data_IF_557113790226
#
_entry.id   IF_557113790226
#
_cell.length_a   1.000
_cell.length_b   1.000
_cell.length_c   1.000
_cell.angle_alpha   90.00
_cell.angle_beta   90.00
_cell.angle_gamma   90.00
#
_symmetry.space_group_name_H-M   'P 1'
#
loop_
_entity.id
_entity.type
_entity.pdbx_description
1 polymer ?
#
# COMPACT_ATOMS: atom_id res chain seq x y z
N UNK A 1 -60.57 42.25 41.74
CA UNK A 1 -59.62 43.25 42.31
C UNK A 1 -58.66 42.08 42.93
N UNK A 2 -57.25 41.22 43.06
CA UNK A 2 -57.07 40.77 42.13
C UNK A 2 -56.38 38.96 42.38
N UNK A 3 -55.92 39.06 41.16
CA UNK A 3 -55.12 37.86 41.03
C UNK A 3 -53.97 37.80 41.73
N UNK A 4 -53.10 36.50 41.94
CA UNK A 4 -52.29 36.18 42.62
C UNK A 4 -51.21 34.88 42.50
N UNK A 5 -51.32 34.47 41.05
CA UNK A 5 -50.99 33.18 41.06
C UNK A 5 -49.24 32.59 41.96
N UNK A 6 -48.51 32.18 42.06
CA UNK A 6 -47.35 31.84 42.48
C UNK A 6 -47.17 30.56 41.63
N UNK A 7 -46.30 31.16 39.98
CA UNK A 7 -45.75 29.77 39.61
C UNK A 7 -44.48 29.53 40.58
N UNK A 8 -44.15 28.45 41.21
CA UNK A 8 -42.90 27.79 41.97
C UNK A 8 -42.14 27.20 40.40
N UNK A 9 -40.83 27.98 39.91
CA UNK A 9 -40.32 27.57 39.52
C UNK A 9 -39.26 26.34 39.76
N UNK A 10 -39.55 25.51 39.04
CA UNK A 10 -38.42 23.91 39.43
C UNK A 10 -37.21 24.64 38.61
N UNK A 11 -36.24 24.95 39.20
CA UNK A 11 -35.21 24.89 38.76
C UNK A 11 -34.48 23.31 38.12
N UNK A 12 -34.69 23.17 36.43
CA UNK A 12 -33.44 22.38 36.02
C UNK A 12 -32.13 22.32 36.40
N UNK A 13 -31.35 21.58 37.22
CA UNK A 13 -30.65 21.36 36.87
C UNK A 13 -29.73 19.90 35.85
N UNK A 14 -29.17 20.79 34.72
CA UNK A 14 -28.49 20.19 33.69
C UNK A 14 -27.55 19.53 34.16
N UNK A 15 -27.24 18.17 34.49
CA UNK A 15 -26.48 17.60 34.91
C UNK A 15 -25.66 16.79 33.52
N UNK A 16 -25.09 17.47 33.12
CA UNK A 16 -23.91 17.23 31.84
C UNK A 16 -23.62 15.60 32.81
N UNK A 17 -23.20 14.78 32.01
CA UNK A 17 -22.85 13.53 32.30
C UNK A 17 -21.79 13.63 31.75
N UNK A 18 -20.81 13.90 32.55
CA UNK A 18 -19.17 13.42 32.18
C UNK A 18 -18.70 12.22 31.38
N UNK A 19 -18.68 12.10 30.34
CA UNK A 19 -17.62 10.78 30.05
C UNK A 19 -17.05 10.26 30.76
N UNK A 20 -16.28 9.16 30.77
CA UNK A 20 -14.68 8.83 31.34
C UNK A 20 -14.14 9.46 31.33
N UNK A 21 -13.19 9.82 32.25
CA UNK A 21 -12.19 10.35 32.19
C UNK A 21 -11.12 9.45 32.23
N UNK A 22 -10.33 9.55 30.83
CA UNK A 22 -9.29 8.76 30.73
C UNK A 22 -8.14 8.92 31.47
N UNK A 23 -7.87 7.82 32.63
CA UNK A 23 -6.29 8.14 34.00
C UNK A 23 -5.46 8.81 32.67
N UNK A 24 -4.89 10.31 33.18
CA UNK A 24 -3.91 10.33 32.78
C UNK A 24 -2.93 10.52 34.08
N UNK A 25 -1.57 10.25 33.83
CA UNK A 25 -0.51 9.89 34.72
C UNK A 25 -0.10 11.36 35.06
N UNK A 26 0.12 11.30 36.09
CA UNK A 26 0.45 12.59 36.91
C UNK A 26 1.93 13.24 36.13
N UNK A 27 1.65 14.78 35.33
CA UNK A 27 2.94 14.93 34.69
C UNK A 27 2.88 14.75 33.10
N UNK A 28 1.93 13.74 32.28
CA UNK A 28 1.76 13.68 31.57
C UNK A 28 0.87 14.66 30.82
N UNK A 29 0.88 14.75 29.21
CA UNK A 29 0.04 15.83 28.64
C UNK A 29 -0.56 14.87 27.83
N UNK A 30 -1.79 14.92 27.29
CA UNK A 30 -2.67 14.58 26.37
C UNK A 30 -3.17 15.19 25.22
N UNK A 31 -2.66 14.63 24.15
CA UNK A 31 -2.68 15.44 23.02
C UNK A 31 -3.58 14.56 21.97
N UNK A 32 -4.37 15.42 22.32
CA UNK A 32 -5.56 15.37 20.86
C UNK A 32 -5.23 15.58 19.06
N UNK A 33 -5.27 15.27 18.52
CA UNK A 33 -5.55 15.63 17.16
C UNK A 33 -7.05 14.92 16.13
N UNK A 34 -7.58 16.06 15.73
CA UNK A 34 -8.54 16.34 14.60
C UNK A 34 -8.08 16.63 13.17
N UNK A 35 -8.10 14.77 12.48
CA UNK A 35 -7.59 14.89 11.44
C UNK A 35 -9.02 15.29 10.29
N UNK A 36 -8.58 16.18 9.97
CA UNK A 36 -9.29 16.65 8.66
C UNK A 36 -9.27 16.43 7.03
N UNK A 37 -9.98 15.88 6.01
CA UNK A 37 -9.76 16.20 4.76
C UNK A 37 -9.98 17.29 4.18
N UNK A 38 -9.30 17.50 2.74
CA UNK A 38 -9.19 19.41 1.97
C UNK A 38 -10.87 19.84 2.02
N UNK A 39 -11.69 18.97 2.02
CA UNK A 39 -12.65 19.82 2.04
C UNK A 39 -13.78 20.30 3.73
N UNK A 40 -12.85 20.05 4.66
CA UNK A 40 -12.93 19.92 6.52
C UNK A 40 -14.28 18.83 6.71
N UNK A 41 -13.93 17.76 6.05
CA UNK A 41 -14.98 16.62 6.67
C UNK A 41 -13.24 15.88 7.67
N UNK A 42 -14.47 15.24 8.82
CA UNK A 42 -13.31 14.35 10.00
C UNK A 42 -12.95 13.27 8.90
N UNK A 43 -11.25 13.02 9.29
CA UNK A 43 -11.21 11.84 8.40
C UNK A 43 -10.96 10.48 9.04
N UNK A 44 -11.35 9.77 9.44
CA UNK A 44 -11.27 8.35 9.91
C UNK A 44 -10.37 7.51 9.01
N UNK A 45 -9.61 6.64 9.81
CA UNK A 45 -8.76 5.45 9.36
C UNK A 45 -7.59 6.46 8.79
N UNK A 46 -7.21 7.47 9.05
CA UNK A 46 -5.77 8.08 8.99
C UNK A 46 -4.68 7.63 9.79
N UNK A 47 -3.55 6.88 9.37
CA UNK A 47 -2.36 6.42 9.82
C UNK A 47 -2.22 7.75 10.60
N UNK A 48 -1.72 7.90 12.24
CA UNK A 48 -1.15 8.52 13.09
C UNK A 48 0.30 8.30 13.33
N UNK A 49 1.68 8.54 13.34
CA UNK A 49 2.42 8.52 14.03
C UNK A 49 3.26 9.68 15.02
N UNK A 50 3.59 9.19 16.27
CA UNK A 50 3.96 10.26 16.87
C UNK A 50 5.44 9.73 17.33
N UNK A 51 6.45 10.41 17.00
CA UNK A 51 7.70 10.45 17.24
C UNK A 51 8.77 11.07 18.24
N UNK A 52 9.08 11.33 19.14
CA UNK A 52 10.16 11.54 20.09
C UNK A 52 11.28 12.40 19.51
N UNK A 53 11.09 13.51 19.52
CA UNK A 53 12.40 14.66 18.54
C UNK A 53 13.66 14.17 19.07
N UNK A 54 14.08 13.90 20.10
CA UNK A 54 15.27 13.77 21.06
C UNK A 54 15.70 12.36 20.95
N UNK A 55 14.99 11.47 20.41
CA UNK A 55 15.25 9.67 20.65
C UNK A 55 15.04 9.20 19.48
N UNK A 56 13.99 9.81 18.34
CA UNK A 56 13.85 9.55 17.33
C UNK A 56 12.69 8.01 17.48
N UNK A 57 12.65 7.78 18.82
CA UNK A 57 11.35 6.45 19.33
C UNK A 57 9.94 7.26 19.45
N UNK A 58 9.57 5.72 18.26
CA UNK A 58 8.24 5.96 18.23
C UNK A 58 7.36 6.24 19.48
N UNK A 59 6.58 7.22 20.10
CA UNK A 59 6.27 7.34 20.83
C UNK A 59 4.33 6.79 21.41
N UNK A 60 4.05 7.20 20.29
CA UNK A 60 2.31 6.83 20.13
C UNK A 60 2.53 6.05 18.30
N UNK A 61 1.44 5.29 18.36
CA UNK A 61 0.74 5.07 16.64
C UNK A 61 -0.51 4.43 16.85
N UNK A 62 -1.28 5.10 15.72
CA UNK A 62 -2.85 4.73 16.01
C UNK A 62 -3.39 5.40 14.72
N UNK A 63 -4.82 5.00 14.58
CA UNK A 63 -5.13 5.83 13.01
C UNK A 63 -6.38 6.17 14.15
N UNK A 64 -6.83 7.43 13.45
CA UNK A 64 -8.13 8.14 13.68
C UNK A 64 -8.93 7.43 13.40
N UNK A 65 -9.99 7.64 14.76
CA UNK A 65 -11.60 7.13 14.95
C UNK A 65 -12.33 7.80 13.68
N UNK A 66 -13.47 7.20 13.39
CA UNK A 66 -14.58 7.89 12.16
C UNK A 66 -15.02 9.04 12.32
N UNK A 67 -14.62 9.89 13.62
CA UNK A 67 -14.97 11.22 13.90
C UNK A 67 -13.59 12.12 13.28
N UNK A 68 -12.11 11.41 13.04
CA UNK A 68 -11.43 12.04 12.56
C UNK A 68 -10.27 12.36 13.95
N UNK A 69 -11.38 11.50 14.96
CA UNK A 69 -9.98 12.16 16.69
C UNK A 69 -8.81 10.72 16.96
N UNK A 70 -7.52 11.43 17.04
CA UNK A 70 -6.33 10.69 17.42
C UNK A 70 -6.39 10.81 18.53
N UNK A 71 -5.31 10.28 19.22
CA UNK A 71 -5.93 10.92 20.93
C UNK A 71 -4.30 9.95 21.39
N UNK A 72 -3.23 10.72 22.32
CA UNK A 72 -2.22 9.93 22.98
C UNK A 72 -1.63 10.61 24.15
N UNK A 73 -1.53 9.60 25.49
CA UNK A 73 -0.92 10.73 26.66
C UNK A 73 0.64 10.15 26.46
N UNK A 74 0.77 11.27 26.00
CA UNK A 74 2.77 11.61 26.20
C UNK A 74 3.65 12.52 27.92
N UNK A 75 4.49 11.79 28.09
CA UNK A 75 5.34 12.31 28.95
C UNK A 75 5.79 14.46 28.54
N UNK A 76 6.02 15.01 28.92
CA UNK A 76 6.20 16.42 28.51
C UNK A 76 7.72 16.31 27.70
N UNK A 77 7.49 16.80 26.54
CA UNK A 77 8.79 17.20 25.30
C UNK A 77 8.67 17.43 23.93
N UNK A 78 9.36 17.49 23.24
CA UNK A 78 9.07 17.80 21.81
C UNK A 78 9.25 16.36 20.93
N UNK A 79 8.20 16.53 20.07
CA UNK A 79 7.58 15.58 19.24
C UNK A 79 7.13 16.16 18.15
N UNK A 80 7.40 15.29 16.73
CA UNK A 80 6.99 15.23 15.64
C UNK A 80 5.58 14.39 15.19
N UNK A 81 4.92 14.93 14.33
CA UNK A 81 3.17 14.68 14.00
C UNK A 81 3.26 13.81 12.72
N UNK A 82 3.71 12.33 12.42
CA UNK A 82 3.17 12.07 10.81
C UNK A 82 1.65 11.91 10.64
N UNK A 83 1.28 12.14 9.57
CA UNK A 83 -0.17 11.93 9.45
C UNK A 83 -0.36 11.35 8.03
N UNK A 84 -0.80 10.30 7.59
CA UNK A 84 -1.08 9.40 6.72
C UNK A 84 -2.16 9.27 6.44
N UNK A 85 -2.67 9.36 4.91
CA UNK A 85 -4.10 8.99 4.63
C UNK A 85 -4.19 8.79 3.06
N UNK A 86 -4.91 7.64 2.76
CA UNK A 86 -4.88 7.06 1.17
C UNK A 86 -5.31 8.44 0.28
N UNK A 87 -4.84 8.90 -0.96
CA UNK A 87 -4.66 9.89 -1.38
C UNK A 87 -4.67 11.46 -1.22
N UNK A 88 -3.86 11.79 -0.03
CA UNK A 88 -3.70 12.76 0.39
C UNK A 88 -1.96 12.89 0.67
N UNK A 89 -2.04 13.85 1.12
CA UNK A 89 -0.07 14.50 1.12
C UNK A 89 0.20 14.24 2.37
N UNK A 90 1.20 13.12 2.77
CA UNK A 90 1.74 12.90 4.18
C UNK A 90 1.69 14.63 5.21
N UNK A 91 1.14 14.27 5.95
CA UNK A 91 1.13 15.48 7.02
C UNK A 91 2.13 15.65 7.92
N UNK A 92 2.72 16.82 8.37
CA UNK A 92 4.25 16.46 9.02
C UNK A 92 4.22 17.63 10.14
N UNK A 93 4.35 17.95 11.03
CA UNK A 93 4.21 19.07 11.94
C UNK A 93 5.01 18.73 13.23
N UNK A 94 5.68 19.33 14.05
CA UNK A 94 6.64 19.45 15.41
C UNK A 94 5.97 20.21 16.19
N UNK A 95 5.43 19.43 17.98
CA UNK A 95 4.83 20.42 18.70
C UNK A 95 5.70 19.77 20.09
N UNK A 96 4.83 20.25 20.98
CA UNK A 96 5.75 20.58 22.17
C UNK A 96 4.13 19.79 22.99
N UNK A 97 4.87 18.95 24.10
CA UNK A 97 3.35 18.36 25.23
C UNK A 97 4.36 19.10 26.49
N UNK A 98 3.17 19.71 27.03
CA UNK A 98 3.28 20.24 28.67
C UNK A 98 2.76 19.14 29.85
N UNK A 99 3.09 19.56 30.03
CA UNK A 99 2.91 17.97 31.81
C UNK A 99 1.19 18.75 32.01
N UNK A 100 0.85 18.12 32.67
CA UNK A 100 -0.67 18.17 33.10
C UNK A 100 -2.01 19.33 32.15
N UNK A 101 -1.33 19.16 31.01
CA UNK A 101 -2.17 19.98 29.86
C UNK A 101 -3.38 18.69 29.43
N UNK A 102 -4.48 19.13 29.46
CA UNK A 102 -5.90 18.48 29.29
C UNK A 102 -6.20 18.45 27.77
N UNK A 103 -7.09 17.24 27.56
CA UNK A 103 -7.16 17.39 26.23
C UNK A 103 -8.10 18.59 25.32
N UNK A 104 -7.03 19.24 24.20
CA UNK A 104 -7.25 20.22 23.71
C UNK A 104 -7.13 19.73 22.63
N UNK A 105 -8.15 19.63 21.18
CA UNK A 105 -8.19 19.17 19.99
C UNK A 105 -7.31 20.12 19.38
N UNK A 106 -6.09 19.96 18.33
CA UNK A 106 -5.43 20.90 17.11
C UNK A 106 -6.23 19.88 16.19
N UNK A 107 -6.35 20.90 15.20
CA UNK A 107 -6.92 20.72 13.76
C UNK A 107 -6.08 20.32 12.73
N UNK A 108 -5.61 19.18 11.78
CA UNK A 108 -4.65 18.95 11.23
C UNK A 108 -5.64 18.84 10.38
N UNK A 109 -5.43 19.73 9.20
CA UNK A 109 -6.08 19.93 7.27
C UNK A 109 -4.99 18.94 6.51
N UNK A 110 -5.06 17.81 6.25
CA UNK A 110 -4.46 17.16 5.02
C UNK A 110 -5.09 17.73 3.77
N UNK A 111 -3.75 17.79 2.70
CA UNK A 111 -4.11 18.48 1.47
C UNK A 111 -4.10 17.11 0.57
N UNK A 112 -4.58 17.49 -0.75
CA UNK A 112 -4.85 16.65 -2.16
C UNK A 112 -3.90 16.23 -2.33
N UNK A 113 -3.00 14.93 -2.12
CA UNK A 113 -2.10 14.51 -3.31
C UNK A 113 -1.78 15.17 -4.42
N UNK A 114 -0.83 16.22 -5.42
CA UNK A 114 -0.93 16.29 -6.36
C UNK A 114 -0.66 14.87 -7.46
N UNK A 115 -1.88 14.99 -7.94
CA UNK A 115 -1.66 13.58 -8.95
C UNK A 115 -1.10 14.10 -10.53
N UNK A 116 0.28 12.86 -10.17
CA UNK A 116 0.56 13.24 -11.52
C UNK A 116 0.06 13.09 -13.32
N UNK A 117 0.66 13.90 -13.83
CA UNK A 117 0.09 13.67 -15.39
C UNK A 117 0.15 11.75 -15.69
N UNK A 118 -0.90 11.79 -15.75
CA UNK A 118 -0.99 10.23 -16.27
C UNK A 118 -0.47 9.96 -18.19
N UNK A 119 -0.07 8.61 -18.12
CA UNK A 119 0.27 8.39 -19.64
C UNK A 119 -0.39 8.58 -20.63
N UNK A 120 0.14 9.11 -21.53
CA UNK A 120 -0.39 9.88 -22.75
C UNK A 120 -1.18 7.87 -23.14
N UNK A 121 -2.15 8.53 -24.36
CA UNK A 121 -2.74 6.93 -24.64
C UNK A 121 -2.23 6.26 -25.64
N UNK A 122 -2.21 5.12 -25.56
CA UNK A 122 -1.56 4.55 -26.17
C UNK A 122 -0.71 3.08 -25.87
N UNK A 123 0.19 2.46 -26.75
CA UNK A 123 1.13 1.39 -26.04
C UNK A 123 2.14 1.51 -25.69
N UNK A 124 2.70 0.96 -24.39
CA UNK A 124 3.59 0.93 -23.62
C UNK A 124 4.08 -0.22 -23.77
N UNK A 125 5.37 -0.64 -24.24
CA UNK A 125 6.47 -1.67 -23.82
C UNK A 125 7.05 -1.94 -22.56
N UNK A 126 7.10 -3.22 -22.02
CA UNK A 126 7.84 -2.60 -21.34
C UNK A 126 9.47 -2.48 -21.48
N UNK A 127 10.30 -1.38 -20.31
CA UNK A 127 11.41 -2.04 -20.54
C UNK A 127 12.32 -3.32 -19.75
N UNK A 128 12.78 -3.97 -20.35
CA UNK A 128 13.23 -5.20 -19.58
C UNK A 128 14.25 -4.96 -18.90
N UNK A 129 15.33 -4.36 -19.20
CA UNK A 129 16.41 -3.80 -18.24
C UNK A 129 16.38 -3.37 -17.19
N UNK A 130 15.02 -2.24 -17.23
CA UNK A 130 14.95 -1.31 -15.81
C UNK A 130 12.85 -1.76 -15.44
N UNK A 131 12.85 -3.28 -15.95
CA UNK A 131 11.48 -4.02 -15.39
C UNK A 131 12.14 -5.24 -14.20
N UNK A 132 11.52 -5.36 -13.22
CA UNK A 132 11.68 -6.20 -12.39
C UNK A 132 10.40 -6.51 -11.58
N UNK A 133 10.44 -8.36 -11.83
CA UNK A 133 9.89 -8.94 -11.39
C UNK A 133 10.05 -9.89 -10.13
N UNK A 134 10.07 -9.24 -8.77
CA UNK A 134 10.61 -10.20 -7.43
C UNK A 134 9.67 -10.36 -6.63
N UNK A 135 10.08 -11.61 -5.76
CA UNK A 135 8.95 -12.41 -4.61
C UNK A 135 9.72 -12.43 -3.57
N UNK A 136 9.15 -12.56 -2.42
CA UNK A 136 10.46 -12.81 -1.35
C UNK A 136 9.10 -14.30 -0.58
N UNK A 137 9.39 -14.91 -0.40
CA UNK A 137 8.24 -16.06 0.37
C UNK A 137 9.56 -16.14 1.72
N UNK A 138 8.63 -16.51 2.58
CA UNK A 138 9.33 -16.76 4.54
C UNK A 138 9.85 -18.54 4.59
N UNK A 139 10.88 -18.59 4.68
CA UNK A 139 11.57 -19.90 5.41
C UNK A 139 11.57 -20.17 6.56
N UNK A 140 10.94 -21.24 7.01
CA UNK A 140 11.03 -21.66 8.63
C UNK A 140 10.45 -20.14 9.38
N UNK A 141 9.69 -19.25 8.94
CA UNK A 141 9.16 -18.26 9.36
C UNK A 141 10.14 -17.22 10.58
N UNK A 142 11.53 -17.74 9.52
CA UNK A 142 12.35 -16.46 10.13
C UNK A 142 13.30 -15.90 9.25
N UNK A 143 13.71 -16.72 7.95
CA UNK A 143 14.36 -16.30 6.71
C UNK A 143 13.49 -15.52 5.77
N UNK A 144 13.74 -14.64 5.45
CA UNK A 144 13.39 -14.61 3.92
C UNK A 144 14.32 -15.00 2.60
N UNK A 145 13.87 -15.41 1.39
CA UNK A 145 14.05 -15.99 0.74
C UNK A 145 13.57 -15.20 -0.92
N UNK A 146 14.58 -14.29 -1.35
CA UNK A 146 14.61 -13.64 -2.90
C UNK A 146 14.77 -14.06 -3.68
N UNK A 147 13.52 -14.11 -4.76
CA UNK A 147 13.79 -14.22 -6.03
C UNK A 147 13.43 -13.36 -6.90
N UNK A 148 13.48 -13.79 -8.27
CA UNK A 148 13.09 -12.84 -9.18
C UNK A 148 12.60 -14.04 -10.59
N UNK A 149 12.21 -13.54 -11.65
CA UNK A 149 11.93 -13.93 -12.79
C UNK A 149 12.68 -12.90 -13.91
N UNK A 150 13.48 -13.69 -14.44
CA UNK A 150 14.63 -12.99 -15.57
C UNK A 150 14.08 -12.59 -17.27
N UNK A 151 13.27 -12.93 -17.26
CA UNK A 151 12.69 -13.12 -18.42
C UNK A 151 11.20 -13.02 -18.70
N UNK A 152 10.20 -12.19 -19.09
CA UNK A 152 9.27 -11.74 -19.19
C UNK A 152 8.63 -10.92 -20.78
N UNK A 153 7.63 -10.86 -21.32
CA UNK A 153 7.26 -10.25 -22.60
C UNK A 153 5.74 -9.65 -22.06
N UNK A 154 5.28 -8.48 -23.13
CA UNK A 154 4.08 -8.13 -22.68
C UNK A 154 4.36 -6.27 -22.45
N UNK A 155 3.42 -5.74 -22.34
CA UNK A 155 2.98 -3.97 -22.09
C UNK A 155 2.10 -3.44 -21.80
N UNK A 156 1.21 -2.28 -21.53
CA UNK A 156 0.57 -1.78 -21.34
C UNK A 156 -0.44 -0.88 -22.20
N UNK A 157 -1.84 -1.22 -22.65
CA UNK A 157 -2.50 -0.31 -23.44
C UNK A 157 -3.16 0.74 -22.33
N UNK A 158 -2.68 1.97 -22.54
CA UNK A 158 -3.57 3.13 -21.96
C UNK A 158 -4.14 3.14 -22.99
N UNK A 159 -5.56 3.73 -22.27
CA UNK A 159 -6.85 4.01 -22.88
C UNK A 159 -6.89 5.55 -22.68
N UNK A 160 -7.68 6.31 -23.15
CA UNK A 160 -8.46 8.06 -22.50
C UNK A 160 -9.10 7.63 -21.10
N UNK A 161 -9.65 6.96 -20.95
CA UNK A 161 -10.06 6.53 -19.53
C UNK A 161 -8.97 5.29 -19.21
N UNK A 162 -8.61 5.70 -18.12
CA UNK A 162 -7.31 4.88 -17.36
C UNK A 162 -8.13 3.76 -16.79
N UNK A 163 -9.52 3.30 -16.09
CA UNK A 163 -10.21 2.83 -16.07
C UNK A 163 -10.34 1.43 -17.09
N UNK A 164 -9.97 1.65 -18.30
CA UNK A 164 -10.13 1.21 -19.34
C UNK A 164 -8.69 0.36 -19.84
N UNK A 165 -7.45 0.90 -19.06
CA UNK A 165 -6.44 0.35 -19.59
C UNK A 165 -6.07 -0.92 -19.16
N UNK A 166 -5.39 -1.27 -20.07
CA UNK A 166 -4.88 -3.04 -19.61
C UNK A 166 -3.81 -3.29 -19.82
N UNK A 167 -3.09 -4.16 -18.52
CA UNK A 167 -1.89 -4.56 -18.75
C UNK A 167 -1.32 -6.39 -18.92
N UNK A 168 -1.06 -6.67 -19.75
CA UNK A 168 -0.24 -8.05 -20.14
C UNK A 168 0.79 -8.44 -19.92
N UNK A 169 1.00 -9.32 -18.90
CA UNK A 169 2.68 -9.84 -18.60
C UNK A 169 2.29 -11.36 -19.29
N UNK A 170 3.33 -11.93 -19.72
CA UNK A 170 3.83 -13.33 -19.94
C UNK A 170 4.95 -13.77 -19.63
N UNK A 171 5.44 -14.53 -18.42
CA UNK A 171 6.38 -14.22 -17.67
C UNK A 171 6.81 -15.76 -18.01
N UNK A 172 8.08 -16.25 -18.39
CA UNK A 172 9.20 -17.43 -18.71
C UNK A 172 9.15 -18.08 -17.24
N UNK A 173 8.20 -19.22 -16.43
CA UNK A 173 8.18 -19.94 -15.20
C UNK A 173 10.08 -19.95 -14.97
N UNK A 174 10.68 -20.72 -16.54
CA UNK A 174 11.99 -21.46 -16.28
C UNK A 174 13.17 -20.40 -15.96
N UNK A 175 12.76 -19.13 -15.90
CA UNK A 175 13.25 -18.01 -15.77
C UNK A 175 13.35 -17.56 -14.14
N UNK A 176 12.98 -18.30 -13.22
CA UNK A 176 12.88 -17.92 -12.18
C UNK A 176 14.92 -18.63 -11.49
N UNK A 177 15.13 -17.35 -10.68
CA UNK A 177 16.30 -17.70 -9.59
C UNK A 177 15.69 -16.82 -8.23
N UNK A 178 16.97 -17.83 -8.11
CA UNK A 178 17.21 -17.52 -5.72
C UNK A 178 18.35 -16.85 -5.61
N UNK A 179 19.15 -17.31 -6.80
CA UNK A 179 20.88 -17.12 -6.76
C UNK A 179 21.10 -18.57 -6.15
N UNK A 180 20.24 -19.56 -6.26
CA UNK A 180 20.85 -20.81 -5.81
C UNK A 180 20.18 -21.70 -6.77
N UNK A 181 20.95 -22.49 -7.52
CA UNK A 181 20.79 -23.48 -8.67
C UNK A 181 20.51 -24.66 -8.20
N UNK A 182 20.19 -25.72 -6.97
CA UNK A 182 19.89 -26.22 -6.69
C UNK A 182 18.75 -26.12 -6.83
N UNK A 183 17.98 -25.18 -5.61
CA UNK A 183 16.98 -24.82 -5.57
C UNK A 183 16.13 -23.90 -6.59
N UNK A 184 16.83 -23.59 -7.52
CA UNK A 184 15.74 -23.10 -8.94
C UNK A 184 15.54 -24.54 -9.43
N UNK A 185 16.58 -25.10 -9.37
CA UNK A 185 16.34 -26.68 -10.27
C UNK A 185 15.06 -27.28 -9.68
N UNK A 186 14.44 -26.93 -8.11
CA UNK A 186 13.40 -27.86 -7.40
C UNK A 186 12.38 -26.61 -8.07
N UNK A 187 12.13 -25.60 -7.63
CA UNK A 187 11.37 -24.84 -8.29
C UNK A 187 10.73 -24.90 -9.70
N UNK A 188 11.36 -24.83 -10.49
CA UNK A 188 10.99 -25.15 -11.34
C UNK A 188 10.82 -26.59 -12.07
N UNK A 189 10.66 -28.11 -10.89
CA UNK A 189 10.34 -29.02 -11.30
C UNK A 189 8.68 -29.34 -11.13
N UNK A 190 8.13 -30.46 -11.21
CA UNK A 190 6.85 -30.54 -11.00
C UNK A 190 6.14 -30.81 -9.48
N UNK A 191 7.10 -30.95 -8.65
CA UNK A 191 7.20 -30.66 -7.02
C UNK A 191 6.31 -29.23 -6.97
N UNK A 192 6.88 -27.55 -7.78
CA UNK A 192 6.45 -26.46 -7.56
C UNK A 192 5.92 -26.08 -8.87
N UNK A 193 6.60 -25.42 -9.71
CA UNK A 193 5.82 -24.61 -10.97
C UNK A 193 6.12 -25.30 -12.21
N UNK A 194 5.89 -26.69 -12.18
CA UNK A 194 6.09 -27.66 -13.34
C UNK A 194 6.16 -27.32 -14.75
N UNK A 195 7.72 -26.84 -14.80
CA UNK A 195 7.15 -25.91 -16.11
C UNK A 195 7.60 -26.15 -17.55
N UNK A 196 7.89 -27.66 -17.63
CA UNK A 196 7.46 -28.36 -18.19
C UNK A 196 6.08 -28.46 -19.26
N UNK A 197 5.04 -28.47 -17.75
CA UNK A 197 3.63 -28.70 -18.21
C UNK A 197 2.96 -27.06 -18.70
N UNK A 198 3.69 -26.54 -17.36
CA UNK A 198 2.75 -24.63 -17.61
C UNK A 198 4.62 -24.11 -17.20
N UNK A 199 4.91 -23.75 -18.57
CA UNK A 199 6.20 -23.04 -19.22
C UNK A 199 5.81 -21.45 -18.69
N UNK A 200 4.74 -21.14 -18.75
CA UNK A 200 4.37 -19.26 -18.94
C UNK A 200 3.54 -19.28 -17.44
N UNK A 201 3.75 -18.01 -16.73
CA UNK A 201 2.52 -17.13 -15.73
C UNK A 201 2.31 -15.86 -16.57
N UNK A 202 1.12 -16.26 -16.72
CA UNK A 202 0.23 -15.23 -17.11
C UNK A 202 -0.07 -13.73 -16.58
N UNK A 203 -0.38 -12.84 -16.31
CA UNK A 203 -0.75 -11.92 -15.84
C UNK A 203 -1.85 -11.28 -16.71
N UNK A 204 -3.18 -11.14 -17.12
CA UNK A 204 -4.41 -9.60 -17.55
C UNK A 204 -5.22 -8.73 -16.74
N UNK A 205 -4.67 -7.83 -16.94
CA UNK A 205 -5.38 -6.68 -15.66
C UNK A 205 -6.66 -6.71 -16.66
N UNK A 206 -7.74 -5.91 -15.69
CA UNK A 206 -9.42 -5.72 -16.19
C UNK A 206 -9.64 -4.60 -15.65
N UNK A 207 -8.89 -3.71 -14.53
CA UNK A 207 -9.14 -2.39 -14.12
C UNK A 207 -8.41 -2.24 -13.35
N UNK A 208 -7.93 -0.36 -13.88
CA UNK A 208 -7.07 0.36 -13.43
C UNK A 208 -8.66 1.19 -12.12
N UNK A 209 -7.60 1.31 -10.57
CA UNK A 209 -8.52 1.78 -10.10
C UNK A 209 -7.69 2.97 -9.23
N UNK A 210 -8.53 4.06 -9.36
CA UNK A 210 -7.45 5.10 -8.88
C UNK A 210 -8.07 5.25 -7.15
N UNK A 211 -6.84 5.85 -6.27
CA UNK A 211 -6.68 5.66 -4.89
C UNK A 211 -6.39 6.84 -4.43
N UNK A 212 -6.23 8.12 -5.15
CA UNK A 212 -5.71 9.33 -4.85
C UNK A 212 -4.28 9.55 -5.06
N UNK A 213 -3.77 10.70 -5.50
CA UNK A 213 -2.69 10.83 -5.30
C UNK A 213 -2.12 10.22 -6.78
N UNK A 214 -0.60 9.49 -6.30
CA UNK A 214 -0.08 8.13 -7.28
C UNK A 214 -0.59 7.05 -7.13
N UNK A 215 -1.47 6.60 -6.15
CA UNK A 215 -2.09 5.15 -5.88
C UNK A 215 -2.92 4.80 -6.49
N UNK A 216 -2.85 3.99 -7.14
CA UNK A 216 -3.59 2.95 -7.54
C UNK A 216 -3.78 1.56 -7.19
N UNK A 217 -5.37 0.88 -8.03
CA UNK A 217 -5.17 -0.23 -7.51
C UNK A 217 -5.06 -1.09 -9.01
N UNK A 218 -4.33 -2.14 -9.44
CA UNK A 218 -4.38 -2.57 -10.85
C UNK A 218 -5.40 -3.87 -10.40
N UNK A 219 -6.64 -4.30 -10.81
CA UNK A 219 -6.77 -5.41 -10.61
C UNK A 219 -6.82 -6.46 -11.97
N UNK A 220 -6.78 -7.82 -11.26
CA UNK A 220 -6.42 -8.78 -13.08
C UNK A 220 -6.21 -9.96 -12.62
N UNK A 221 -6.15 -11.17 -13.24
CA UNK A 221 -6.02 -12.39 -13.27
C UNK A 221 -4.83 -12.78 -13.72
N UNK A 222 -4.60 -13.58 -12.40
CA UNK A 222 -3.03 -14.19 -12.67
C UNK A 222 -3.47 -15.38 -12.65
N UNK A 223 -2.72 -16.36 -13.83
CA UNK A 223 -3.02 -17.54 -14.23
C UNK A 223 -1.29 -18.18 -13.94
N UNK A 224 -1.17 -18.98 -13.17
CA UNK A 224 0.13 -19.97 -12.70
C UNK A 224 -0.67 -21.55 -12.88
N UNK A 225 -0.11 -22.27 -12.87
CA UNK A 225 0.34 -23.39 -12.51
C UNK A 225 -1.18 -24.38 -12.91
N UNK A 226 -1.36 -23.94 -14.08
CA UNK A 226 -2.96 -24.45 -14.52
C UNK A 226 -4.39 -23.86 -13.89
N UNK A 227 -3.94 -22.84 -12.96
CA UNK A 227 -4.80 -21.84 -12.29
C UNK A 227 -4.94 -21.19 -12.49
N UNK A 228 -6.18 -19.85 -12.54
CA UNK A 228 -6.63 -18.33 -12.36
C UNK A 228 -7.09 -18.11 -11.16
N UNK A 229 -6.49 -17.14 -10.90
CA UNK A 229 -6.97 -16.36 -9.54
C UNK A 229 -6.91 -14.68 -9.74
N UNK A 230 -7.88 -14.24 -9.02
CA UNK A 230 -8.06 -12.77 -9.60
C UNK A 230 -7.05 -12.25 -7.92
N UNK A 231 -6.17 -11.03 -8.83
CA UNK A 231 -5.38 -10.76 -8.18
C UNK A 231 -5.53 -9.04 -7.83
N UNK A 232 -5.26 -8.36 -6.88
CA UNK A 232 -5.19 -6.42 -6.95
C UNK A 232 -3.78 -6.76 -6.77
N UNK A 233 -3.10 -5.30 -7.66
CA UNK A 233 -1.54 -5.12 -7.15
C UNK A 233 -1.44 -3.93 -6.59
N UNK A 234 -1.50 -3.73 -5.38
CA UNK A 234 -1.09 -1.90 -4.80
C UNK A 234 -0.29 -1.33 -5.37
N UNK A 235 -0.29 -0.35 -6.32
CA UNK A 235 0.23 0.03 -7.28
C UNK A 235 0.57 1.78 -7.07
N UNK A 236 1.65 2.15 -6.80
CA UNK A 236 2.54 3.07 -6.71
C UNK A 236 2.95 4.10 -8.16
N UNK A 237 2.15 5.26 -8.88
CA UNK A 237 2.69 5.54 -10.31
C UNK A 237 3.50 6.31 -9.84
N UNK A 238 4.78 6.06 -10.59
CA UNK A 238 5.65 7.40 -10.20
C UNK A 238 5.57 8.62 -11.59
N UNK A 239 5.33 8.89 -12.48
CA UNK A 239 5.19 9.68 -13.65
C UNK A 239 5.46 9.46 -14.72
N UNK A 240 5.33 10.49 -15.87
CA UNK A 240 6.23 10.16 -17.14
C UNK A 240 7.34 11.04 -17.13
N UNK A 241 8.82 10.63 -17.59
CA UNK A 241 9.61 11.86 -17.83
C UNK A 241 10.02 11.62 -19.45
N UNK A 242 10.35 12.40 -19.88
CA UNK A 242 10.87 12.61 -20.99
C UNK A 242 12.22 12.76 -20.75
N UNK A 243 13.42 11.51 -21.55
CA UNK A 243 14.05 10.94 -20.53
C UNK A 243 15.00 9.24 -21.00
N UNK A 244 15.81 9.74 -22.25
CA UNK A 244 16.56 8.45 -22.79
C UNK A 244 17.82 8.54 -24.10
N UNK A 245 17.96 7.74 -24.54
CA UNK A 245 18.31 8.41 -25.67
C UNK A 245 17.32 8.67 -27.08
N UNK A 246 17.24 9.79 -27.35
CA UNK A 246 16.35 10.23 -28.39
C UNK A 246 14.97 10.52 -28.25
N UNK A 247 15.13 11.43 -26.79
CA UNK A 247 13.58 11.69 -26.25
C UNK A 247 12.47 11.26 -26.24
N UNK A 248 12.46 9.76 -25.47
CA UNK A 248 11.90 8.46 -25.65
C UNK A 248 10.97 8.90 -24.62
N UNK A 249 9.82 9.01 -24.44
CA UNK A 249 9.01 9.20 -23.37
C UNK A 249 8.96 7.58 -22.59
N UNK A 250 9.08 7.83 -21.37
CA UNK A 250 9.03 6.28 -20.22
C UNK A 250 8.15 7.03 -19.07
N UNK A 251 7.50 5.52 -18.71
CA UNK A 251 6.47 6.12 -17.22
C UNK A 251 7.17 4.70 -16.28
N UNK A 252 6.72 5.19 -14.87
CA UNK A 252 7.33 4.22 -14.23
C UNK A 252 6.46 4.09 -12.83
N UNK A 253 6.00 3.06 -12.51
CA UNK A 253 5.23 2.65 -11.32
C UNK A 253 6.07 1.18 -10.51
N UNK A 254 6.10 1.44 -9.17
CA UNK A 254 5.72 0.10 -8.08
C UNK A 254 4.71 -0.63 -8.09
N UNK A 255 4.85 -1.77 -8.16
CA UNK A 255 3.80 -2.74 -7.35
C UNK A 255 3.83 -3.42 -6.52
N UNK A 256 2.88 -3.78 -5.21
CA UNK A 256 3.14 -4.68 -4.57
C UNK A 256 1.74 -5.67 -4.66
N UNK A 257 2.00 -7.03 -3.89
CA UNK A 257 0.91 -7.98 -4.02
C UNK A 257 1.37 -8.94 -2.93
N UNK A 258 0.38 -9.41 -1.78
CA UNK A 258 0.37 -10.76 -1.14
C UNK A 258 -0.01 -12.02 -2.05
N UNK A 259 0.38 -13.17 -2.20
CA UNK A 259 -0.07 -14.23 -2.79
C UNK A 259 -0.11 -15.48 -1.90
N UNK A 260 -1.01 -16.53 -2.25
CA UNK A 260 -0.70 -17.48 -0.84
C UNK A 260 -0.92 -19.01 -2.43
N UNK A 261 -0.15 -19.56 -1.53
CA UNK A 261 1.08 -20.87 -2.67
C UNK A 261 -0.20 -21.79 -3.15
N UNK A 262 -1.58 -21.94 -1.86
CA UNK A 262 -2.30 -22.84 -1.56
C UNK A 262 -3.53 -22.71 -2.59
N UNK A 263 -3.56 -21.06 -3.46
CA UNK A 263 -4.68 -20.79 -4.42
C UNK A 263 -4.32 -21.32 -5.46
N UNK A 264 -3.05 -21.99 -5.59
CA UNK A 264 -2.15 -22.46 -6.96
C UNK A 264 -2.25 -24.12 -7.24
N UNK A 265 -2.84 -24.66 -6.37
CA UNK A 265 -2.57 -26.01 -6.29
C UNK A 265 -1.18 -26.67 -5.24
N UNK A 266 -0.40 -25.64 -4.78
CA UNK A 266 0.72 -26.03 -3.86
C UNK A 266 0.30 -25.94 -2.49
N UNK A 267 -0.57 -26.72 -1.53
CA UNK A 267 -1.06 -27.54 -0.64
C UNK A 267 -0.23 -27.66 0.37
N UNK A 268 -0.27 -27.61 1.69
CA UNK A 268 0.38 -27.76 2.72
C UNK A 268 0.97 -29.52 2.78
N UNK A 269 -0.40 -30.05 2.64
CA UNK A 269 -0.38 -31.71 2.50
C UNK A 269 0.30 -32.39 1.31
N UNK A 270 0.52 -32.06 0.37
CA UNK A 270 0.71 -31.93 -1.62
C UNK A 270 2.48 -31.92 -0.60
N UNK A 271 2.43 -30.91 -0.25
CA UNK A 271 4.20 -30.44 -0.14
C UNK A 271 4.88 -31.59 0.59
N UNK A 272 4.35 -31.89 2.24
CA UNK A 272 4.20 -32.37 2.98
C UNK A 272 5.02 -34.05 2.77
N UNK A 273 3.57 -34.82 1.95
CA UNK A 273 3.65 -35.56 1.35
C UNK A 273 5.27 -35.72 -0.01
N UNK A 274 5.48 -34.69 -0.29
CA UNK A 274 6.98 -34.36 -1.35
C UNK A 274 8.12 -34.60 -0.46
N UNK A 275 7.47 -34.17 1.11
CA UNK A 275 8.88 -34.02 1.80
C UNK A 275 9.77 -32.46 2.37
N UNK A 276 8.40 -31.48 1.60
CA UNK A 276 8.82 -30.33 1.42
C UNK A 276 7.59 -29.61 2.88
N UNK A 277 8.57 -29.37 4.19
CA UNK A 277 8.25 -28.69 5.01
C UNK A 277 8.77 -27.41 5.81
N UNK A 278 8.82 -26.39 4.72
CA UNK A 278 9.94 -25.54 5.18
C UNK A 278 9.70 -24.27 4.88
N UNK A 279 8.45 -23.63 3.79
CA UNK A 279 8.14 -22.79 2.88
C UNK A 279 7.11 -22.37 2.89
N UNK A 280 6.89 -21.21 4.27
CA UNK A 280 5.80 -20.20 4.30
C UNK A 280 4.05 -20.31 3.30
N UNK A 281 3.60 -20.03 3.76
CA UNK A 281 2.28 -20.08 2.40
C UNK A 281 2.11 -18.65 2.04
N UNK A 282 2.42 -17.61 2.15
CA UNK A 282 2.88 -16.10 1.68
C UNK A 282 3.58 -16.45 1.06
N UNK A 283 3.57 -15.33 -0.02
CA UNK A 283 4.67 -14.97 -1.20
C UNK A 283 4.40 -13.61 -1.09
N UNK A 284 5.21 -12.53 -1.13
CA UNK A 284 5.18 -11.06 -1.00
C UNK A 284 5.67 -10.93 -2.68
N UNK A 285 4.95 -10.48 -3.19
CA UNK A 285 5.40 -9.81 -4.94
C UNK A 285 6.34 -8.22 -4.74
N UNK A 286 6.84 -8.19 -5.22
CA UNK A 286 7.17 -6.46 -5.54
C UNK A 286 8.13 -6.27 -6.77
N UNK A 287 7.13 -5.47 -7.62
CA UNK A 287 7.42 -5.22 -9.30
C UNK A 287 8.03 -4.12 -9.21
N UNK A 288 9.22 -3.65 -9.90
CA UNK A 288 9.75 -2.38 -10.42
C UNK A 288 9.38 -2.30 -11.84
N UNK A 289 8.31 -1.18 -12.27
CA UNK A 289 8.15 -1.14 -13.87
C UNK A 289 8.35 0.21 -14.39
N UNK A 290 9.12 -0.04 -15.51
CA UNK A 290 9.42 1.15 -16.15
C UNK A 290 8.94 0.45 -17.87
N UNK A 291 7.89 1.38 -18.30
CA UNK A 291 7.69 0.87 -19.77
C UNK A 291 7.59 2.40 -21.01
N UNK A 292 8.42 2.36 -21.66
CA UNK A 292 8.08 3.18 -22.98
C UNK A 292 7.23 3.31 -24.25
N UNK A 293 7.09 4.29 -24.14
CA UNK A 293 5.50 4.88 -24.92
C UNK A 293 6.27 4.13 -26.66
N UNK A 294 5.32 3.75 -27.24
CA UNK A 294 5.90 2.54 -28.61
C UNK A 294 5.29 3.92 -29.55
N UNK A 295 6.73 4.35 -30.57
CA UNK A 295 6.61 5.00 -31.13
C UNK A 295 6.46 4.18 -32.63
N UNK A 296 7.52 4.61 -33.82
CA UNK A 296 7.49 3.78 -35.28
C UNK A 296 8.93 3.61 -34.94
N UNK A 297 9.37 4.22 -33.93
CA UNK A 297 10.98 4.65 -34.04
C UNK A 297 11.42 3.69 -32.30
N UNK A 298 10.55 3.50 -31.65
CA UNK A 298 10.85 2.58 -30.86
C UNK A 298 11.89 1.42 -31.07
N UNK A 299 13.41 1.07 -30.82
CA UNK A 299 13.48 0.02 -30.52
C UNK A 299 13.28 -1.23 -30.10
N UNK A 300 13.20 -2.69 -30.75
CA UNK A 300 12.68 -3.36 -29.71
C UNK A 300 13.50 -3.97 -28.76
N UNK A 301 13.22 -3.88 -27.50
CA UNK A 301 14.07 -4.09 -26.72
C UNK A 301 15.59 -5.26 -26.89
N UNK A 302 16.44 -4.99 -27.24
CA UNK A 302 17.31 -5.97 -27.20
C UNK A 302 17.00 -7.27 -26.25
N UNK A 303 17.09 -8.79 -27.46
CA UNK A 303 16.93 -10.09 -26.67
C UNK A 303 17.76 -10.57 -25.15
#
# INVERSE_FOLDING_TARGET
>A
MPLGLLRRRLKGASRGAAGPALPVPAGAGVVVREVLDPVNQPMGAADVTVTELGSHRVAARGTTDPYGFFMAVLPPGSYSLLVIAEGLEPHRETFEVVADTGPSPQRVWLQSARQLELPVPGTWLFDPPHTAIRFIAKHVGMAHVHGRFERFEGGIQIAPDMAQSRVHVRIDASSITTGNNTRDTHLRSADFLDVDRFPYIDFTSTRFAYRGGSKWILQGSLHMHGVSRSVALDTTYLGTVNGGYGEELRCAALAKAELHREDYTLNWRSMLARGIAVVGPTIQLELDVQAMYRTHDTPTPPE
#
